data_IF_933953233659
#
_entry.id   IF_933953233659
#
_cell.length_a   1.000
_cell.length_b   1.000
_cell.length_c   1.000
_cell.angle_alpha   90.00
_cell.angle_beta   90.00
_cell.angle_gamma   90.00
#
_symmetry.space_group_name_H-M   'P 1'
#
loop_
_entity.id
_entity.type
_entity.pdbx_description
1 polymer ?
#
# COMPACT_ATOMS: atom_id res chain seq x y z
N UNK A 1 28.33 4.91 -13.61
CA UNK A 1 28.97 4.19 -13.04
C UNK A 1 27.36 3.90 -12.28
N UNK A 2 26.89 2.16 -12.28
CA UNK A 2 26.22 1.74 -11.70
C UNK A 2 26.52 1.37 -10.60
N UNK A 3 25.85 1.88 -9.43
CA UNK A 3 26.10 1.38 -8.27
C UNK A 3 24.93 0.12 -8.72
N UNK A 4 25.92 -1.24 -8.18
CA UNK A 4 25.10 -2.53 -7.75
C UNK A 4 24.44 -2.53 -6.42
N UNK A 5 22.85 -1.83 -6.94
CA UNK A 5 22.11 -2.22 -5.72
C UNK A 5 21.65 -3.13 -5.56
N UNK A 6 21.77 -3.96 -4.38
CA UNK A 6 21.96 -5.04 -4.14
C UNK A 6 20.08 -4.80 -3.90
N UNK A 7 19.60 -5.98 -4.24
CA UNK A 7 17.93 -6.08 -4.68
C UNK A 7 17.56 -7.34 -3.41
N UNK A 8 16.58 -6.96 -3.01
CA UNK A 8 16.01 -8.19 -1.44
C UNK A 8 14.94 -8.87 -2.07
N UNK A 9 14.59 -10.12 -3.02
CA UNK A 9 13.37 -10.24 -3.39
C UNK A 9 12.25 -10.91 -2.29
N UNK A 10 11.28 -9.95 -2.40
CA UNK A 10 9.71 -10.36 -1.20
C UNK A 10 9.04 -11.44 -1.58
N UNK A 11 8.69 -11.32 -2.84
CA UNK A 11 8.45 -12.56 -3.86
C UNK A 11 8.20 -12.27 -5.19
N UNK A 12 7.65 -13.39 -6.27
CA UNK A 12 7.72 -13.64 -7.79
C UNK A 12 7.68 -12.35 -8.61
N UNK A 13 7.00 -11.24 -7.69
CA UNK A 13 7.14 -10.00 -8.30
C UNK A 13 7.02 -8.95 -8.01
N UNK A 14 7.61 -8.85 -6.50
CA UNK A 14 7.98 -7.79 -5.59
C UNK A 14 9.13 -7.60 -4.95
N UNK A 15 10.41 -7.07 -5.22
CA UNK A 15 11.17 -6.80 -4.76
C UNK A 15 11.61 -5.76 -3.83
N UNK A 16 12.96 -5.33 -3.15
CA UNK A 16 13.08 -4.22 -2.38
C UNK A 16 14.18 -3.69 -3.05
N UNK A 17 14.88 -2.71 -3.03
CA UNK A 17 16.25 -1.76 -3.31
C UNK A 17 16.15 -0.39 -2.02
N UNK A 18 17.20 -0.28 -1.56
CA UNK A 18 17.12 1.05 -1.59
C UNK A 18 15.98 1.35 -0.66
N UNK A 19 15.23 0.41 0.04
CA UNK A 19 14.28 0.79 1.10
C UNK A 19 13.00 1.30 0.38
N UNK A 20 13.04 1.12 -1.06
CA UNK A 20 11.62 0.98 -2.16
C UNK A 20 11.48 -0.28 -2.44
N UNK A 21 10.12 -0.22 -2.39
CA UNK A 21 9.61 -1.56 -2.84
C UNK A 21 9.11 -1.21 -4.50
N UNK A 22 9.46 -2.23 -5.28
CA UNK A 22 8.83 -2.47 -6.63
C UNK A 22 7.91 -3.62 -6.92
N UNK A 23 7.02 -2.98 -7.96
CA UNK A 23 5.94 -4.09 -7.78
C UNK A 23 5.55 -3.75 -9.14
N UNK A 24 4.91 -5.05 -9.77
CA UNK A 24 4.73 -5.39 -10.90
C UNK A 24 3.24 -4.95 -11.57
N UNK A 25 3.20 -4.47 -13.02
CA UNK A 25 1.79 -3.72 -13.31
C UNK A 25 0.45 -4.22 -13.23
N UNK A 26 1.03 -6.26 -13.45
CA UNK A 26 0.04 -7.23 -13.89
C UNK A 26 -0.71 -7.41 -12.58
N UNK A 27 -0.86 -7.01 -11.62
CA UNK A 27 -1.23 -7.74 -10.06
C UNK A 27 -2.82 -7.61 -10.22
N UNK A 28 -3.56 -8.50 -9.69
CA UNK A 28 -4.46 -8.03 -8.64
C UNK A 28 -4.85 -7.90 -7.54
N UNK A 29 -3.80 -8.36 -6.95
CA UNK A 29 -3.48 -8.64 -5.38
C UNK A 29 -2.01 -8.53 -4.98
N UNK A 30 -2.05 -7.52 -4.21
CA UNK A 30 -0.55 -7.75 -3.35
C UNK A 30 0.12 -7.41 -1.92
N UNK A 31 0.50 -7.76 -1.66
CA UNK A 31 0.55 -8.32 -0.24
C UNK A 31 2.02 -7.36 0.09
N UNK A 32 2.08 -6.15 0.83
CA UNK A 32 2.91 -6.03 1.68
C UNK A 32 2.99 -5.67 2.96
N UNK A 33 2.44 -6.40 3.42
CA UNK A 33 1.98 -6.42 4.88
C UNK A 33 3.14 -6.89 5.87
N UNK A 34 3.24 -6.44 7.33
CA UNK A 34 4.77 -6.78 7.86
C UNK A 34 6.18 -6.27 7.18
N UNK A 35 5.97 -5.36 6.24
CA UNK A 35 7.55 -4.73 5.54
C UNK A 35 7.88 -4.03 6.50
N UNK A 36 7.31 -3.40 7.47
CA UNK A 36 8.23 -1.93 8.11
C UNK A 36 7.97 -0.52 7.11
N UNK A 37 7.16 -0.48 6.07
CA UNK A 37 6.49 0.33 5.31
C UNK A 37 6.79 1.89 6.42
N UNK A 38 6.81 2.90 6.07
CA UNK A 38 7.13 4.26 6.92
C UNK A 38 5.88 5.06 5.90
N UNK A 39 5.74 4.84 4.66
CA UNK A 39 5.15 5.44 3.77
C UNK A 39 4.45 4.67 2.57
N UNK A 40 3.32 4.48 2.16
CA UNK A 40 2.77 3.69 1.03
C UNK A 40 3.90 4.50 -0.42
N UNK A 41 4.30 5.74 -0.56
CA UNK A 41 4.95 6.31 -1.54
C UNK A 41 6.38 5.66 -2.01
N UNK A 42 6.62 4.35 -0.60
CA UNK A 42 8.15 4.27 -0.89
C UNK A 42 7.80 2.52 -1.79
N UNK A 43 6.11 2.33 -2.50
CA UNK A 43 6.01 1.66 -3.00
C UNK A 43 6.52 2.27 -4.66
N UNK A 44 7.32 1.93 -5.43
CA UNK A 44 7.82 2.11 -6.71
C UNK A 44 6.90 1.37 -7.94
N UNK A 45 5.98 1.93 -8.85
CA UNK A 45 4.94 1.52 -9.55
C UNK A 45 3.43 1.59 -8.82
N UNK A 46 3.34 1.38 -7.54
CA UNK A 46 2.02 1.14 -6.97
C UNK A 46 0.74 2.27 -7.70
N UNK A 47 1.36 3.06 -8.48
CA UNK A 47 0.24 4.36 -9.46
C UNK A 47 -0.08 3.22 -10.45
N UNK A 48 0.23 2.21 -10.89
CA UNK A 48 0.59 1.89 -12.14
C UNK A 48 -0.02 0.28 -12.56
N UNK A 49 -0.33 0.09 -10.78
CA UNK A 49 -1.42 -1.12 -10.28
C UNK A 49 -3.13 -0.86 -10.38
N UNK A 50 -2.96 -0.23 -12.19
CA UNK A 50 -4.48 0.14 -12.28
C UNK A 50 -5.93 -0.78 -12.38
N UNK A 51 -5.08 -1.79 -12.13
CA UNK A 51 -5.80 -3.06 -12.04
C UNK A 51 -6.29 -4.08 -10.54
N UNK A 52 -5.67 -3.74 -9.50
CA UNK A 52 -5.28 -3.92 -8.54
C UNK A 52 -6.68 -4.00 -8.11
N UNK A 53 -7.48 -5.03 -7.30
CA UNK A 53 -8.29 -5.59 -6.51
C UNK A 53 -8.08 -5.48 -5.43
N UNK A 54 -7.11 -5.69 -4.59
CA UNK A 54 -6.86 -6.22 -2.67
C UNK A 54 -5.37 -5.49 -3.04
N UNK A 55 -5.01 -4.70 -1.72
CA UNK A 55 -4.00 -4.12 -1.63
C UNK A 55 -4.08 -4.83 -0.04
N UNK A 56 -3.02 -5.52 0.31
CA UNK A 56 -2.73 -5.50 2.17
C UNK A 56 -1.31 -4.66 2.64
N UNK A 57 -1.85 -3.87 3.38
CA UNK A 57 -0.55 -3.01 4.13
C UNK A 57 -0.60 -3.17 6.11
N UNK A 58 -1.19 -4.29 6.41
CA UNK A 58 -1.05 -4.58 7.48
C UNK A 58 0.33 -4.89 8.11
N UNK A 59 0.53 -3.97 9.61
CA UNK A 59 1.32 -3.98 10.03
C UNK A 59 2.57 -3.04 10.15
N UNK A 60 2.71 -2.39 9.38
CA UNK A 60 3.53 -1.07 8.58
C UNK A 60 3.76 -0.24 10.14
N UNK A 61 2.97 0.53 10.26
CA UNK A 61 3.43 1.57 11.34
C UNK A 61 2.87 2.64 10.68
N UNK A 62 2.17 2.73 9.34
CA UNK A 62 1.59 3.92 8.65
C UNK A 62 0.90 4.53 9.56
N UNK A 63 1.13 5.93 9.33
CA UNK A 63 0.46 6.89 9.91
C UNK A 63 -0.80 8.14 9.25
N UNK A 64 -0.43 7.48 7.66
CA UNK A 64 -1.13 8.55 6.80
C UNK A 64 -2.10 7.73 5.85
N UNK A 65 -3.31 7.87 5.68
CA UNK A 65 -3.36 7.02 4.17
C UNK A 65 -3.07 8.03 2.68
N UNK A 66 -2.06 7.25 1.76
CA UNK A 66 -1.88 8.45 1.06
C UNK A 66 -0.89 7.23 -0.80
N UNK A 67 -1.08 8.07 -1.56
CA UNK A 67 -0.64 7.28 -2.71
C UNK A 67 -1.67 5.99 -3.59
N UNK A 68 -2.96 6.21 -3.54
CA UNK A 68 -3.62 5.41 -3.39
C UNK A 68 -4.64 6.01 -4.88
N UNK A 69 -4.61 7.10 -5.03
CA UNK A 69 -5.35 7.94 -6.39
C UNK A 69 -5.44 7.23 -7.46
N UNK A 70 -4.73 6.78 -7.79
CA UNK A 70 -4.73 5.81 -9.29
C UNK A 70 -5.36 4.53 -9.31
N UNK A 71 -5.49 3.74 -7.85
CA UNK A 71 -6.26 2.34 -7.39
C UNK A 71 -7.80 2.46 -7.73
N UNK A 72 -8.70 3.24 -8.85
CA UNK A 72 -9.63 2.76 -9.09
C UNK A 72 -10.40 2.06 -8.90
N UNK A 73 -9.85 0.43 -9.04
CA UNK A 73 -10.10 -0.62 -9.45
C UNK A 73 -10.42 -1.35 -7.75
N UNK A 74 -9.47 -1.04 -6.89
CA UNK A 74 -8.97 -1.14 -5.72
C UNK A 74 -10.69 -1.43 -4.96
N UNK A 75 -11.01 -3.14 -4.03
CA UNK A 75 -12.23 -3.27 -4.04
C UNK A 75 -11.92 -3.96 -2.37
N UNK A 76 -10.49 -4.34 -2.24
CA UNK A 76 -10.29 -4.38 -0.46
C UNK A 76 -9.02 -3.56 -0.11
N UNK A 77 -8.78 -2.97 0.91
CA UNK A 77 -7.99 -2.52 1.83
C UNK A 77 -7.80 -2.59 2.88
N UNK A 78 -6.39 -3.66 3.20
CA UNK A 78 -6.55 -3.83 4.60
C UNK A 78 -5.21 -2.88 5.29
N UNK A 79 -5.53 -2.41 6.20
CA UNK A 79 -4.48 -1.44 7.15
C UNK A 79 -4.68 -1.79 8.37
N UNK A 80 -4.98 -2.54 8.79
CA UNK A 80 -4.79 -3.11 9.98
C UNK A 80 -3.74 -3.22 11.21
N UNK A 81 -3.45 -2.82 12.32
CA UNK A 81 -2.12 -2.93 12.82
C UNK A 81 -1.34 -1.56 12.41
N UNK A 82 -1.58 -0.55 11.88
CA UNK A 82 -1.61 0.61 11.78
C UNK A 82 -1.11 2.21 12.40
N UNK A 83 -0.35 3.05 12.86
CA UNK A 83 -0.62 3.76 13.84
C UNK A 83 -1.27 5.02 12.72
N UNK A 84 -2.38 4.72 12.28
CA UNK A 84 -3.33 5.77 11.34
C UNK A 84 -4.18 6.37 12.21
N UNK A 85 -4.49 7.25 12.31
CA UNK A 85 -5.29 8.50 13.21
C UNK A 85 -6.69 9.31 12.33
N UNK A 86 -6.82 9.28 11.14
CA UNK A 86 -7.70 9.62 10.58
C UNK A 86 -8.07 8.59 9.08
N UNK A 87 -9.48 8.46 8.81
CA UNK A 87 -9.58 8.51 7.57
C UNK A 87 -9.57 8.99 6.67
N UNK A 88 -8.93 9.34 5.66
CA UNK A 88 -8.60 10.69 4.44
C UNK A 88 -8.22 9.95 3.40
N UNK A 89 -8.73 10.80 2.21
CA UNK A 89 -7.11 9.98 0.97
C UNK A 89 -8.13 8.83 -0.05
N UNK A 90 -9.37 8.51 0.53
CA UNK A 90 -9.66 7.23 -0.15
C UNK A 90 -11.00 7.60 -0.96
N UNK A 91 -11.42 9.12 -1.72
CA UNK A 91 -12.24 9.30 -2.18
C UNK A 91 -12.21 8.94 -3.74
N UNK A 92 -11.15 8.77 -4.37
CA UNK A 92 -11.22 8.47 -5.53
C UNK A 92 -11.15 6.65 -5.40
N UNK A 93 -11.38 5.98 -4.55
CA UNK A 93 -11.05 4.62 -4.27
C UNK A 93 -12.93 4.10 -4.42
N UNK A 94 -13.13 4.56 -5.20
CA UNK A 94 -14.59 4.54 -6.02
C UNK A 94 -15.34 2.83 -6.03
N UNK A 95 -14.85 1.95 -6.34
CA UNK A 95 -14.51 0.62 -6.27
C UNK A 95 -14.69 -0.08 -4.84
N UNK A 96 -14.21 0.97 -3.57
CA UNK A 96 -13.61 -0.10 -2.52
C UNK A 96 -14.73 -0.88 -1.56
N UNK A 97 -14.86 -1.99 -1.34
CA UNK A 97 -16.21 -2.39 -1.12
C UNK A 97 -15.73 -2.66 0.64
N UNK A 98 -14.54 -3.40 0.74
CA UNK A 98 -13.73 -3.56 1.72
C UNK A 98 -12.96 -2.94 2.71
N UNK A 99 -13.08 -2.62 3.78
CA UNK A 99 -11.53 -1.00 4.83
C UNK A 99 -11.93 -2.22 5.77
N UNK A 100 -10.60 -2.55 6.08
CA UNK A 100 -10.19 -3.14 7.61
C UNK A 100 -9.22 -2.32 8.39
N UNK A 101 -9.62 -1.95 9.52
CA UNK A 101 -8.86 -0.44 10.10
C UNK A 101 -8.61 -1.42 12.09
N UNK A 102 -8.92 -2.77 12.13
CA UNK A 102 -8.46 -3.34 13.28
C UNK A 102 -7.23 -2.92 14.00
N UNK A 103 -6.53 -2.59 14.95
CA UNK A 103 -5.43 -2.22 15.65
C UNK A 103 -5.10 -0.99 15.00
N UNK A 104 -5.99 0.05 14.66
CA UNK A 104 -5.75 1.21 13.97
C UNK A 104 -5.60 2.47 15.38
N UNK A 105 -5.33 3.89 15.13
CA UNK A 105 -5.74 5.18 16.11
C UNK A 105 -6.81 6.07 15.33
N UNK A 106 -7.65 5.57 14.91
CA UNK A 106 -8.56 6.27 14.14
C UNK A 106 -9.57 6.68 15.01
N UNK A 107 -9.77 8.05 14.74
CA UNK A 107 -10.58 8.34 15.58
C UNK A 107 -11.56 9.35 14.83
N UNK A 108 -10.88 10.01 14.17
CA UNK A 108 -11.45 10.83 13.00
C UNK A 108 -11.60 10.43 11.67
N UNK A 109 -12.80 10.39 10.94
CA UNK A 109 -13.24 10.30 9.59
C UNK A 109 -13.60 11.54 9.09
N UNK A 110 -12.80 11.93 7.45
CA UNK A 110 -13.19 12.63 6.66
C UNK A 110 -13.43 12.50 5.07
N UNK A 111 -14.43 12.62 4.46
CA UNK A 111 -14.89 12.42 3.28
C UNK A 111 -14.63 13.94 2.52
#
# INVERSE_FOLDING_TARGET
MEFISIRRKINRHTFISEEKIFVNPKRLSLDLGGLRLKSISNAIGLEKLVNLRRLELQGNGLTKIEGLEDLNNLQELFLSSNNISKIENLGSLTNLKTLFLDDTKVTRIQG
#
